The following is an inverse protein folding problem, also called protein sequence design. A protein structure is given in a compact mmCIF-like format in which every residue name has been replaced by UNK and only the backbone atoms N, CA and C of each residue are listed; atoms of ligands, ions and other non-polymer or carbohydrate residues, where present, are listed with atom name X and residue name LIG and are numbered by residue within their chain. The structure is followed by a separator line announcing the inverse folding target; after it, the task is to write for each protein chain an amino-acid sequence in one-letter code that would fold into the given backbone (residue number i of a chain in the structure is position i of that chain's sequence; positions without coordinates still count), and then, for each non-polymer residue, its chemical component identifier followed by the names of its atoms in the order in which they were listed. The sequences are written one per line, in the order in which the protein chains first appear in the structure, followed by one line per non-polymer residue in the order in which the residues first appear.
data_IF_105029184159
#
_entry.id   IF_105029184159
#
_cell.length_a   1.000
_cell.length_b   1.000
_cell.length_c   1.000
_cell.angle_alpha   90.00
_cell.angle_beta   90.00
_cell.angle_gamma   90.00
#
_symmetry.space_group_name_H-M   'P 1'
#
loop_
_entity.id
_entity.type
_entity.pdbx_description
1 polymer ?
#
# COMPACT_ATOMS: atom_id res chain seq x y z
N UNK A 1 -67.09 12.22 -7.79
CA UNK A 1 -67.46 10.52 -7.99
C UNK A 1 -66.18 10.00 -8.75
N UNK A 2 -65.97 8.92 -8.96
CA UNK A 2 -64.79 8.32 -9.07
C UNK A 2 -64.12 7.54 -10.00
N UNK A 3 -62.94 6.45 -10.56
CA UNK A 3 -61.52 6.54 -10.08
C UNK A 3 -60.94 6.59 -11.29
N UNK A 4 -59.51 6.25 -10.80
CA UNK A 4 -58.40 6.58 -11.71
C UNK A 4 -57.68 4.62 -11.71
N UNK A 5 -57.33 4.54 -12.99
CA UNK A 5 -56.44 3.46 -13.85
C UNK A 5 -55.63 2.57 -12.97
N UNK A 6 -55.64 2.06 -13.85
CA UNK A 6 -53.85 1.02 -13.83
C UNK A 6 -53.62 0.23 -12.95
N UNK A 7 -53.79 -1.14 -13.79
CA UNK A 7 -52.76 -2.23 -13.62
C UNK A 7 -51.96 -3.55 -12.80
N UNK A 8 -51.94 -4.34 -12.81
CA UNK A 8 -51.99 -5.41 -11.47
C UNK A 8 -50.55 -5.60 -11.23
N UNK A 9 -50.26 -6.34 -9.96
CA UNK A 9 -48.97 -6.65 -9.25
C UNK A 9 -49.58 -7.89 -8.28
N UNK A 10 -48.67 -9.05 -8.09
CA UNK A 10 -48.47 -9.85 -7.12
C UNK A 10 -49.46 -11.07 -6.73
N UNK A 11 -48.20 -12.17 -6.53
CA UNK A 11 -49.02 -13.68 -6.51
C UNK A 11 -49.55 -14.22 -5.21
N UNK A 12 -50.10 -15.24 -4.60
CA UNK A 12 -48.94 -16.21 -3.99
C UNK A 12 -48.85 -17.47 -3.88
N UNK A 13 -48.19 -18.35 -3.29
CA UNK A 13 -47.76 -19.72 -2.51
C UNK A 13 -47.56 -21.16 -2.89
N UNK A 14 -46.28 -21.15 -2.16
CA UNK A 14 -45.45 -22.70 -1.75
C UNK A 14 -45.65 -24.13 -2.54
N UNK A 15 -45.50 -25.67 -2.78
CA UNK A 15 -45.22 -26.08 -1.84
C UNK A 15 -44.19 -27.16 -2.61
N UNK A 16 -42.88 -27.21 -2.47
CA UNK A 16 -42.78 -28.66 -1.50
C UNK A 16 -40.75 -28.93 -1.86
N UNK A 17 -40.71 -29.84 -0.66
CA UNK A 17 -39.44 -29.54 -0.24
C UNK A 17 -38.85 -30.91 -0.97
N UNK A 18 -37.96 -30.93 -1.97
CA UNK A 18 -36.62 -31.46 -2.13
C UNK A 18 -35.49 -31.53 -1.59
N UNK A 19 -35.37 -32.91 -0.75
CA UNK A 19 -33.70 -32.70 0.09
C UNK A 19 -32.45 -32.75 -1.07
N UNK A 20 -31.59 -31.43 -1.27
CA UNK A 20 -30.16 -31.83 -1.55
C UNK A 20 -28.75 -32.93 -0.96
N UNK A 21 -28.99 -33.95 -1.40
CA UNK A 21 -27.72 -35.00 -0.76
C UNK A 21 -26.27 -34.53 -0.94
N UNK A 22 -25.82 -34.05 0.54
CA UNK A 22 -24.53 -33.71 0.20
C UNK A 22 -23.76 -35.00 -0.22
N UNK A 23 -23.60 -34.95 -1.17
CA UNK A 23 -22.17 -36.44 -1.75
C UNK A 23 -20.66 -35.98 -1.61
N UNK A 24 -20.03 -36.64 -0.48
CA UNK A 24 -18.75 -36.73 -0.10
C UNK A 24 -18.08 -36.12 -0.78
N UNK A 25 -17.41 -35.13 -0.74
CA UNK A 25 -15.65 -35.14 -1.26
C UNK A 25 -14.93 -35.97 -1.04
N UNK A 26 -14.03 -36.34 -1.97
CA UNK A 26 -13.10 -36.94 -1.76
C UNK A 26 -11.75 -36.21 -0.70
N UNK A 27 -11.24 -37.40 0.27
CA UNK A 27 -10.28 -36.78 1.05
C UNK A 27 -9.21 -36.47 0.27
N UNK A 28 -8.39 -35.10 0.53
CA UNK A 28 -7.35 -34.30 -0.28
C UNK A 28 -6.18 -35.26 0.45
N UNK A 29 -5.51 -35.79 -0.26
CA UNK A 29 -3.92 -36.56 0.56
C UNK A 29 -2.85 -35.17 0.93
N UNK A 30 -2.40 -35.46 2.24
CA UNK A 30 -1.90 -34.17 2.35
C UNK A 30 -0.59 -34.02 1.65
N UNK A 31 -0.65 -32.80 1.13
CA UNK A 31 0.67 -31.97 0.18
C UNK A 31 1.95 -32.21 0.95
N UNK A 32 2.84 -32.97 1.00
CA UNK A 32 4.50 -33.26 1.52
C UNK A 32 4.95 -31.78 1.22
N UNK A 33 5.33 -31.36 2.96
CA UNK A 33 6.38 -29.90 3.09
C UNK A 33 7.60 -30.33 2.23
N UNK A 34 7.37 -29.94 0.83
CA UNK A 34 9.03 -29.82 0.38
C UNK A 34 9.41 -28.03 0.53
N UNK A 35 10.58 -29.31 1.98
CA UNK A 35 11.45 -28.40 2.05
C UNK A 35 12.12 -27.86 0.98
N UNK A 36 12.32 -26.51 0.46
CA UNK A 36 12.93 -25.85 -0.64
C UNK A 36 13.91 -24.91 -0.57
N UNK A 37 15.29 -25.58 -0.85
CA UNK A 37 16.11 -24.66 -0.80
C UNK A 37 16.41 -23.08 -0.89
N UNK A 38 16.85 -22.43 -0.48
CA UNK A 38 17.14 -21.04 -0.20
C UNK A 38 17.82 -20.25 -1.02
N UNK A 39 18.02 -20.78 -2.42
CA UNK A 39 18.98 -20.35 -3.50
C UNK A 39 18.64 -20.13 -5.05
N UNK A 40 17.54 -19.84 -4.68
CA UNK A 40 16.90 -19.92 -6.25
C UNK A 40 16.44 -18.43 -6.66
N UNK A 41 16.91 -17.18 -6.77
CA UNK A 41 15.93 -15.98 -7.34
C UNK A 41 14.83 -16.01 -8.03
N UNK A 42 14.50 -17.11 -8.47
CA UNK A 42 13.10 -17.34 -9.71
C UNK A 42 11.99 -17.51 -8.57
N UNK A 43 11.80 -17.69 -7.52
CA UNK A 43 10.54 -18.24 -7.14
C UNK A 43 10.25 -16.72 -6.17
N UNK A 44 10.26 -15.83 -6.81
CA UNK A 44 9.29 -14.85 -6.30
C UNK A 44 8.18 -14.68 -7.35
N UNK A 45 6.65 -15.23 -7.61
CA UNK A 45 6.35 -14.97 -8.81
C UNK A 45 5.62 -13.83 -8.91
N UNK A 46 5.89 -13.58 -10.14
CA UNK A 46 5.31 -12.68 -10.70
C UNK A 46 5.42 -10.92 -10.40
N UNK A 47 6.50 -10.11 -11.26
CA UNK A 47 6.62 -8.74 -11.24
C UNK A 47 5.65 -8.07 -10.65
N UNK A 48 5.67 -7.81 -9.16
CA UNK A 48 4.91 -6.90 -8.22
C UNK A 48 6.17 -5.45 -8.46
N UNK A 49 5.73 -4.78 -9.69
CA UNK A 49 6.41 -2.94 -9.59
C UNK A 49 5.92 -2.56 -8.48
N UNK A 50 6.28 -2.28 -7.28
CA UNK A 50 6.44 -1.69 -6.40
C UNK A 50 5.86 -0.20 -6.15
N UNK A 51 5.81 0.47 -7.66
CA UNK A 51 5.85 1.53 -7.98
C UNK A 51 4.85 1.86 -9.07
N UNK A 52 3.85 2.14 -9.00
CA UNK A 52 2.75 2.86 -10.38
C UNK A 52 2.74 3.97 -10.57
N UNK A 53 2.68 4.49 -11.69
CA UNK A 53 2.65 5.90 -12.28
C UNK A 53 1.06 5.79 -12.60
N UNK A 54 -0.14 6.70 -11.95
CA UNK A 54 -1.43 6.99 -12.15
C UNK A 54 -1.78 7.86 -13.76
N UNK A 55 -2.23 7.62 -14.35
CA UNK A 55 -2.76 9.00 -15.43
C UNK A 55 -2.93 9.96 -15.14
N UNK A 56 -2.56 10.77 -15.47
CA UNK A 56 -2.69 12.23 -15.02
C UNK A 56 -1.49 13.15 -14.51
N UNK A 57 -0.26 12.21 -15.08
CA UNK A 57 1.12 12.83 -14.57
C UNK A 57 1.54 13.46 -15.46
N UNK A 58 1.81 14.75 -15.15
CA UNK A 58 2.51 15.63 -16.32
C UNK A 58 4.22 15.51 -15.92
N UNK A 59 5.10 16.22 -15.93
CA UNK A 59 6.36 16.49 -15.77
C UNK A 59 6.59 17.25 -14.80
N UNK A 60 5.81 18.27 -14.24
CA UNK A 60 5.90 19.26 -13.01
C UNK A 60 4.71 18.30 -11.81
N UNK A 61 3.92 17.56 -12.32
CA UNK A 61 2.67 16.99 -11.21
C UNK A 61 2.87 15.68 -11.42
N UNK A 62 3.03 14.62 -10.82
CA UNK A 62 3.14 13.61 -11.37
C UNK A 62 2.34 12.70 -9.46
N UNK A 63 1.55 11.41 -9.98
CA UNK A 63 1.23 10.72 -8.78
C UNK A 63 1.05 9.39 -8.80
N UNK A 64 1.49 8.83 -7.96
CA UNK A 64 2.52 7.51 -7.83
C UNK A 64 1.73 6.52 -6.61
N UNK A 65 1.80 6.01 -7.13
CA UNK A 65 1.16 4.17 -6.33
C UNK A 65 2.10 3.49 -6.02
N UNK A 66 1.82 3.33 -4.23
CA UNK A 66 3.15 2.34 -3.93
C UNK A 66 2.01 1.17 -3.14
N UNK A 67 2.46 -0.20 -4.03
CA UNK A 67 2.06 -1.28 -3.32
C UNK A 67 2.43 -1.91 -1.92
N UNK A 68 1.85 -2.15 -1.33
CA UNK A 68 2.38 -2.98 0.16
C UNK A 68 2.60 -1.66 1.19
N UNK A 69 2.70 -0.35 0.67
CA UNK A 69 2.96 0.50 1.62
C UNK A 69 1.63 1.42 2.41
N UNK A 70 2.24 1.78 3.69
CA UNK A 70 0.89 2.63 4.36
C UNK A 70 1.77 4.19 5.44
N UNK A 71 0.57 4.45 6.15
CA UNK A 71 1.06 5.53 6.74
C UNK A 71 2.28 6.07 7.35
N UNK A 72 3.06 4.81 7.69
CA UNK A 72 4.73 4.73 7.77
C UNK A 72 5.07 5.93 6.71
N UNK A 73 5.42 4.91 5.70
CA UNK A 73 6.31 5.72 4.61
C UNK A 73 5.53 6.55 4.34
N UNK A 74 4.38 6.98 4.21
CA UNK A 74 3.86 7.99 3.63
C UNK A 74 3.90 9.37 4.17
N UNK A 75 3.59 9.19 5.54
CA UNK A 75 4.03 10.31 6.46
C UNK A 75 4.89 10.97 6.50
N UNK A 76 6.24 9.79 6.54
CA UNK A 76 8.00 10.66 6.19
C UNK A 76 8.15 10.79 5.03
N UNK A 77 8.29 10.38 4.04
CA UNK A 77 8.68 10.61 2.84
C UNK A 77 7.29 12.00 2.49
N UNK A 78 5.95 12.44 2.58
CA UNK A 78 5.49 13.57 2.63
C UNK A 78 6.41 15.00 3.75
N UNK A 79 6.66 14.50 4.77
CA UNK A 79 7.50 15.16 5.36
C UNK A 79 8.83 15.62 4.72
N UNK A 80 9.66 14.91 4.35
CA UNK A 80 10.89 15.04 3.75
C UNK A 80 10.43 15.57 2.56
N UNK A 81 9.82 15.45 1.38
CA UNK A 81 9.52 16.08 0.12
C UNK A 81 9.27 17.44 0.34
N UNK A 82 8.21 17.76 1.26
CA UNK A 82 7.81 19.11 1.24
C UNK A 82 9.08 19.85 2.03
N UNK A 83 10.10 19.42 2.85
CA UNK A 83 11.16 20.33 3.12
C UNK A 83 11.96 20.72 1.37
N UNK A 84 11.59 20.41 0.63
CA UNK A 84 12.40 20.41 -0.76
C UNK A 84 11.93 21.71 -0.94
N UNK A 85 12.28 23.03 -1.40
CA UNK A 85 11.85 24.70 -1.49
C UNK A 85 10.98 24.45 -3.35
N UNK A 86 11.62 23.33 -4.18
CA UNK A 86 11.31 23.01 -5.15
C UNK A 86 10.03 22.28 -5.16
N UNK A 87 9.46 21.80 -4.40
CA UNK A 87 8.06 21.58 -4.62
C UNK A 87 7.08 22.21 -3.57
N UNK A 88 5.88 22.23 -4.23
CA UNK A 88 4.90 23.28 -4.40
C UNK A 88 3.95 22.66 -3.33
N UNK A 89 4.01 21.23 -3.59
CA UNK A 89 2.87 20.42 -3.00
C UNK A 89 3.12 18.81 -2.93
N UNK A 90 2.99 17.98 -1.88
CA UNK A 90 3.56 16.71 -1.68
C UNK A 90 2.26 16.08 -0.60
N UNK A 91 1.32 15.28 -0.69
CA UNK A 91 0.39 14.91 -0.26
C UNK A 91 0.39 13.12 -0.33
N UNK A 92 -0.24 12.29 0.41
CA UNK A 92 -0.35 11.36 0.38
C UNK A 92 -1.83 10.76 0.69
N UNK A 93 -2.41 9.96 0.45
CA UNK A 93 -3.75 9.57 0.64
C UNK A 93 -3.72 7.75 0.68
N UNK A 94 -4.44 6.97 1.54
CA UNK A 94 -4.81 5.55 1.14
C UNK A 94 -6.40 5.43 0.73
N UNK A 95 -6.58 5.58 -0.55
CA UNK A 95 -7.94 5.21 -0.89
C UNK A 95 -8.99 4.37 -0.27
N UNK A 96 -8.81 3.24 0.31
CA UNK A 96 -8.93 1.98 1.17
C UNK A 96 -8.59 1.46 2.06
N UNK A 97 -8.95 1.46 3.46
CA UNK A 97 -8.24 0.88 4.30
C UNK A 97 -7.85 -0.47 4.28
N UNK A 98 -9.05 -1.31 2.99
CA UNK A 98 -8.50 -2.85 3.32
C UNK A 98 -7.54 -2.86 1.92
N UNK A 99 -7.29 -1.79 1.05
CA UNK A 99 -6.31 -2.18 0.29
C UNK A 99 -5.15 -1.68 0.55
N UNK A 100 -3.92 -2.52 0.19
CA UNK A 100 -2.79 -2.24 0.68
C UNK A 100 -1.85 -1.20 -0.45
N UNK A 101 -2.41 -0.50 -0.46
CA UNK A 101 -2.31 0.65 -1.80
C UNK A 101 -2.09 2.23 -1.07
N UNK A 102 -0.90 2.62 -1.29
CA UNK A 102 -1.02 4.32 -1.10
C UNK A 102 -0.51 5.24 -2.25
N UNK A 103 -1.49 6.03 -2.13
CA UNK A 103 -1.02 7.01 -3.33
C UNK A 103 -0.35 8.47 -2.76
N UNK A 104 0.80 8.93 -3.68
CA UNK A 104 1.38 9.70 -3.32
C UNK A 104 1.48 11.16 -4.75
N UNK A 105 1.09 12.24 -4.32
CA UNK A 105 1.22 13.09 -5.22
C UNK A 105 1.92 14.06 -5.00
N UNK A 106 2.80 14.44 -6.19
CA UNK A 106 3.80 15.75 -5.98
C UNK A 106 3.67 16.91 -7.10
N UNK A 107 3.66 17.98 -6.62
CA UNK A 107 3.84 18.99 -7.65
C UNK A 107 5.07 20.09 -7.13
N UNK A 108 5.74 20.18 -8.08
CA UNK A 108 6.99 21.38 -8.25
C UNK A 108 6.42 22.08 -9.19
N UNK A 109 7.59 23.42 -8.78
CA UNK A 109 7.37 24.49 -9.19
C UNK A 109 8.20 24.50 -10.23
N UNK A 110 9.14 24.23 -10.67
CA UNK A 110 10.41 24.11 -11.52
C UNK A 110 10.90 22.76 -11.08
N UNK A 111 11.22 21.79 -12.69
CA UNK A 111 11.68 20.56 -12.33
C UNK A 111 11.00 19.45 -12.74
N UNK A 112 10.90 18.16 -12.50
CA UNK A 112 10.24 16.92 -12.68
C UNK A 112 9.81 16.43 -11.07
N UNK A 113 8.93 15.69 -11.06
CA UNK A 113 8.14 15.27 -10.20
C UNK A 113 9.15 14.25 -9.90
N UNK A 114 9.49 13.07 -10.57
CA UNK A 114 10.49 12.24 -10.51
C UNK A 114 11.44 12.69 -9.39
N UNK A 115 12.60 13.92 -9.96
CA UNK A 115 13.52 14.07 -9.39
C UNK A 115 13.29 14.55 -7.90
N UNK A 116 12.53 15.04 -7.70
CA UNK A 116 11.75 15.06 -6.54
C UNK A 116 11.56 14.12 -5.53
N UNK A 117 10.90 13.27 -6.09
CA UNK A 117 10.52 11.93 -5.44
C UNK A 117 12.04 10.81 -4.93
N UNK A 118 12.98 11.12 -6.21
CA UNK A 118 14.27 10.67 -5.65
C UNK A 118 15.43 11.17 -4.45
N UNK A 119 15.20 12.10 -4.40
CA UNK A 119 15.84 13.12 -3.70
C UNK A 119 15.30 13.21 -2.41
N UNK A 120 13.94 12.92 -1.89
CA UNK A 120 13.38 12.69 -1.42
C UNK A 120 13.33 11.29 -0.28
N UNK A 121 13.32 10.54 -1.70
CA UNK A 121 14.09 9.02 -1.15
C UNK A 121 15.00 9.05 -0.08
N UNK A 122 15.90 9.85 -0.87
CA UNK A 122 17.61 9.69 -0.80
C UNK A 122 17.74 10.45 1.24
N UNK A 123 17.02 11.67 0.93
CA UNK A 123 17.44 12.71 2.09
C UNK A 123 16.65 12.07 3.39
N UNK A 124 15.66 10.71 3.03
CA UNK A 124 14.76 10.04 4.01
C UNK A 124 15.96 8.87 4.33
N UNK A 125 16.51 8.09 3.77
CA UNK A 125 17.60 7.23 3.67
C UNK A 125 18.95 8.01 4.75
N UNK A 126 19.06 8.75 4.05
CA UNK A 126 20.70 10.06 5.19
C UNK A 126 19.81 10.02 6.86
N UNK A 127 18.66 10.79 6.31
CA UNK A 127 18.27 11.23 7.58
C UNK A 127 18.03 10.07 9.03
N UNK A 128 17.97 8.61 8.52
CA UNK A 128 17.79 7.20 9.00
C UNK A 128 18.91 7.01 9.40
N UNK A 129 20.46 7.26 8.44
CA UNK A 129 21.32 6.56 8.98
C UNK A 129 21.90 8.24 9.78
N UNK A 130 21.71 9.24 10.10
CA UNK A 130 22.34 10.20 11.19
C UNK A 130 21.78 10.20 12.43
N UNK A 131 20.05 9.79 12.17
CA UNK A 131 20.27 8.79 13.65
C UNK A 131 20.35 7.66 14.32
N UNK A 132 20.59 6.53 13.44
CA UNK A 132 20.97 5.70 13.95
C UNK A 132 22.65 6.01 14.85
N UNK A 133 23.51 6.56 13.64
CA UNK A 133 24.77 7.10 14.11
C UNK A 133 24.87 8.20 15.69
N UNK A 134 24.01 8.64 15.55
CA UNK A 134 23.87 9.23 17.00
C UNK A 134 23.33 8.76 17.95
N UNK A 135 22.07 7.54 17.82
CA UNK A 135 21.63 6.54 18.81
C UNK A 135 22.63 5.68 19.29
N UNK A 136 23.28 5.03 18.65
CA UNK A 136 24.53 3.82 19.02
C UNK A 136 25.57 5.30 20.10
N UNK A 137 25.64 6.01 19.37
CA UNK A 137 26.72 6.78 20.15
C UNK A 137 26.59 7.16 21.40
N UNK A 138 25.39 7.82 21.39
CA UNK A 138 24.57 8.25 22.78
C UNK A 138 24.48 6.72 23.90
N UNK A 139 24.16 5.84 23.08
CA UNK A 139 23.55 4.77 23.79
C UNK A 139 24.93 3.67 24.29
N UNK A 140 26.08 4.20 24.07
CA UNK A 140 27.80 3.73 24.25
C UNK A 140 27.86 4.54 25.24
N UNK A 141 27.83 5.89 25.05
CA UNK A 141 28.24 6.96 26.11
C UNK A 141 27.54 6.20 27.43
N UNK A 142 26.07 6.29 27.34
CA UNK A 142 25.29 5.96 28.97
C UNK A 142 26.11 4.45 29.39
N UNK A 143 25.81 3.62 28.02
CA UNK A 143 26.39 2.50 28.74
C UNK A 143 27.70 2.35 29.52
N UNK A 144 28.53 3.27 28.93
CA UNK A 144 29.67 3.69 30.05
C UNK A 144 29.55 3.79 31.44
N UNK A 145 28.94 4.60 31.31
CA UNK A 145 28.79 5.85 32.64
C UNK A 145 27.86 4.58 33.66
N UNK A 146 27.14 3.55 33.41
CA UNK A 146 26.63 2.66 34.08
C UNK A 146 27.55 1.22 34.62
N UNK A 147 28.59 1.78 33.97
CA UNK A 147 29.77 0.34 34.11
C UNK A 147 30.86 0.90 35.15
N UNK A 148 31.10 2.15 35.28
CA UNK A 148 31.90 2.79 36.21
C UNK A 148 31.81 3.28 37.52
#
# INVERSE_FOLDING_TARGET
MPPKKKTPAADPVASQEEDVSMAEAPPEEPTEDVIGDDANPAILGVDEQPIRVLAGSSEKAASYEFAKEDHTLGNALRYIIMKNPDVEFCGYSIPHPSEAVMNVRIQTYEGLALDALEKGLTDLMDLCDVIAEKFVAAREDYTSEMQS
#
